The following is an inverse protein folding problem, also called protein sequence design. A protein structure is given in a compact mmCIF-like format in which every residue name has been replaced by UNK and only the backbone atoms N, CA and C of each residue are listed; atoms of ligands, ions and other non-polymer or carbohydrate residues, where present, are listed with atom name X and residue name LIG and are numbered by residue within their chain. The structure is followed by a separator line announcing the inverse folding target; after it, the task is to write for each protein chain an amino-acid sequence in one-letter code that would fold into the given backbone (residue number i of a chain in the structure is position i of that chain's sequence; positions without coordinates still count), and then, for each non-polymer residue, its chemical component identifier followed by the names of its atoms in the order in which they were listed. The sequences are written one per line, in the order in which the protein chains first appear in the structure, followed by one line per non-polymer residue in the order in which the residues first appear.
data_IF_517976851837
#
_entry.id   IF_517976851837
#
_cell.length_a   1.000
_cell.length_b   1.000
_cell.length_c   1.000
_cell.angle_alpha   90.00
_cell.angle_beta   90.00
_cell.angle_gamma   90.00
#
_symmetry.space_group_name_H-M   'P 1'
#
loop_
_entity.id
_entity.type
_entity.pdbx_description
1 polymer ?
#
# COMPACT_ATOMS: atom_id res chain seq x y z
N UNK A 1 -45.64 3.24 -15.13
CA UNK A 1 -44.37 2.68 -15.85
C UNK A 1 -43.39 3.69 -15.91
N UNK A 2 -42.74 2.64 -14.97
CA UNK A 2 -41.30 3.60 -14.21
C UNK A 2 -40.28 2.62 -15.09
N UNK A 3 -39.55 3.30 -15.93
CA UNK A 3 -38.45 2.86 -16.82
C UNK A 3 -36.98 2.84 -15.84
N UNK A 4 -37.03 1.32 -15.77
CA UNK A 4 -35.72 1.26 -15.19
C UNK A 4 -34.07 2.01 -15.62
N UNK A 5 -34.06 3.08 -15.39
CA UNK A 5 -32.37 3.59 -16.14
C UNK A 5 -31.52 4.00 -14.56
N UNK A 6 -31.59 2.72 -14.30
CA UNK A 6 -30.17 2.17 -13.60
C UNK A 6 -28.98 2.34 -13.94
N UNK A 7 -28.87 1.73 -15.50
CA UNK A 7 -27.44 1.37 -15.99
C UNK A 7 -26.46 2.69 -15.73
N UNK A 8 -26.30 2.84 -15.10
CA UNK A 8 -24.87 4.03 -14.86
C UNK A 8 -23.52 3.18 -15.52
N UNK A 9 -22.73 3.96 -16.13
CA UNK A 9 -21.16 2.90 -16.30
C UNK A 9 -20.54 3.46 -15.08
N UNK A 10 -19.89 1.98 -14.77
CA UNK A 10 -19.14 2.58 -13.23
C UNK A 10 -17.79 3.75 -13.97
N UNK A 11 -17.22 3.33 -14.76
CA UNK A 11 -16.00 4.26 -15.45
C UNK A 11 -16.94 5.07 -16.83
N UNK A 12 -16.78 6.03 -17.36
CA UNK A 12 -16.62 6.45 -18.95
C UNK A 12 -16.03 6.31 -19.68
N UNK A 13 -16.10 5.70 -20.97
CA UNK A 13 -15.04 5.07 -21.81
C UNK A 13 -13.80 5.87 -21.99
N UNK A 14 -14.20 7.06 -22.46
CA UNK A 14 -13.22 8.17 -22.93
C UNK A 14 -12.13 8.38 -21.82
N UNK A 15 -12.56 8.40 -20.72
CA UNK A 15 -11.93 8.94 -19.48
C UNK A 15 -10.96 7.89 -18.73
N UNK A 16 -11.20 6.63 -19.34
CA UNK A 16 -10.74 5.11 -18.80
C UNK A 16 -9.08 4.81 -18.86
N UNK A 17 -9.03 5.28 -20.01
CA UNK A 17 -7.21 5.80 -20.56
C UNK A 17 -6.39 6.18 -19.96
N UNK A 18 -6.72 7.48 -19.42
CA UNK A 18 -6.12 8.73 -18.82
C UNK A 18 -6.14 8.80 -17.22
N UNK A 19 -7.24 7.57 -16.56
CA UNK A 19 -6.83 7.55 -15.44
C UNK A 19 -6.20 6.74 -15.07
N UNK A 20 -6.09 5.26 -16.04
CA UNK A 20 -5.11 3.86 -16.14
C UNK A 20 -3.79 5.02 -15.99
N UNK A 21 -3.70 5.82 -16.95
CA UNK A 21 -2.22 6.41 -16.99
C UNK A 21 -1.47 6.68 -15.86
N UNK A 22 -2.32 7.71 -15.54
CA UNK A 22 -2.08 8.55 -13.92
C UNK A 22 -2.29 7.59 -12.35
N UNK A 23 -3.06 6.90 -12.42
CA UNK A 23 -2.53 5.71 -11.40
C UNK A 23 -1.50 5.05 -11.47
N UNK A 24 -1.06 4.46 -13.12
CA UNK A 24 0.15 4.10 -13.54
C UNK A 24 1.76 4.78 -12.69
N UNK A 25 1.44 5.73 -12.97
CA UNK A 25 2.42 6.91 -13.19
C UNK A 25 2.70 6.90 -10.97
N UNK A 26 1.31 7.01 -10.75
CA UNK A 26 1.52 7.15 -9.39
C UNK A 26 2.11 6.08 -8.22
N UNK A 27 1.97 4.82 -9.17
CA UNK A 27 2.22 3.76 -8.64
C UNK A 27 3.76 3.58 -8.84
N UNK A 28 4.47 3.94 -10.30
CA UNK A 28 5.89 4.27 -10.39
C UNK A 28 6.44 5.01 -9.45
N UNK A 29 5.88 6.16 -9.32
CA UNK A 29 6.40 7.21 -8.52
C UNK A 29 6.73 6.73 -6.70
N UNK A 30 5.63 6.13 -6.15
CA UNK A 30 5.34 5.23 -5.12
C UNK A 30 6.64 4.51 -4.68
N UNK A 31 7.17 3.68 -5.71
CA UNK A 31 8.02 2.28 -6.10
C UNK A 31 9.53 3.31 -6.12
N UNK A 32 9.44 4.29 -6.67
CA UNK A 32 10.77 4.98 -6.23
C UNK A 32 11.16 5.38 -5.10
N UNK A 33 10.05 5.35 -4.28
CA UNK A 33 10.63 5.87 -2.61
C UNK A 33 12.19 4.61 -1.97
N UNK A 34 12.42 5.72 -1.03
CA UNK A 34 13.77 4.75 -0.04
C UNK A 34 13.54 3.16 0.49
N UNK A 35 11.29 3.33 0.50
CA UNK A 35 11.48 1.86 1.46
C UNK A 35 11.57 0.91 0.48
N UNK A 36 11.54 1.24 -0.99
CA UNK A 36 11.26 -0.22 -1.87
C UNK A 36 12.71 -0.05 -2.56
N UNK A 37 14.13 0.71 -1.79
CA UNK A 37 15.41 0.34 -2.75
C UNK A 37 15.63 -1.08 -2.49
N UNK A 38 15.43 -2.01 -1.94
CA UNK A 38 16.04 -3.25 -1.55
C UNK A 38 15.03 -4.58 -2.03
N UNK A 39 13.74 -3.69 -2.86
CA UNK A 39 12.68 -4.98 -2.77
C UNK A 39 12.46 -5.25 -4.84
N UNK A 40 13.07 -6.14 -4.86
CA UNK A 40 13.24 -6.88 -6.33
C UNK A 40 11.75 -7.21 -6.43
N UNK A 41 11.03 -6.28 -7.60
CA UNK A 41 9.83 -6.52 -7.91
C UNK A 41 9.67 -7.57 -9.49
N UNK A 42 9.37 -8.64 -9.57
CA UNK A 42 9.22 -9.35 -11.30
C UNK A 42 7.97 -9.01 -11.89
N UNK A 43 7.30 -7.94 -11.62
CA UNK A 43 5.80 -7.66 -12.24
C UNK A 43 5.88 -6.25 -12.31
N UNK A 44 5.37 -5.40 -13.35
CA UNK A 44 5.07 -4.04 -13.66
C UNK A 44 4.15 -3.45 -13.13
N UNK A 45 4.42 -2.13 -12.96
CA UNK A 45 2.92 -1.43 -12.56
C UNK A 45 1.93 -1.58 -13.64
N UNK A 46 1.40 -1.24 -14.23
CA UNK A 46 0.32 -1.50 -15.07
C UNK A 46 0.00 -3.06 -14.70
N UNK A 47 0.32 -4.14 -14.61
CA UNK A 47 0.38 -5.50 -14.16
C UNK A 47 -0.60 -5.44 -12.63
N UNK A 48 -0.64 -4.29 -11.94
CA UNK A 48 -0.84 -3.99 -10.53
C UNK A 48 -2.07 -3.48 -10.49
N UNK A 49 -2.11 -1.96 -11.48
CA UNK A 49 -3.23 -1.38 -11.50
C UNK A 49 -4.15 -1.61 -11.86
N UNK A 50 -3.84 -3.21 -13.11
CA UNK A 50 -4.89 -3.53 -14.04
C UNK A 50 -5.87 -5.01 -12.92
N UNK A 51 -5.21 -4.84 -11.60
CA UNK A 51 -5.91 -6.11 -10.75
C UNK A 51 -6.45 -4.94 -9.54
N UNK A 52 -6.72 -4.04 -9.86
CA UNK A 52 -7.08 -2.89 -8.82
C UNK A 52 -8.45 -3.05 -9.26
N UNK A 53 -9.62 -2.45 -8.49
CA UNK A 53 -10.89 -1.78 -8.75
C UNK A 53 -10.82 -0.92 -8.62
N UNK A 54 -11.93 0.32 -8.97
CA UNK A 54 -11.99 1.81 -8.95
C UNK A 54 -12.07 1.98 -7.44
N UNK A 55 -12.41 1.72 -6.72
CA UNK A 55 -12.78 2.48 -5.34
C UNK A 55 -10.99 1.78 -4.11
N UNK A 56 -10.70 3.30 -4.47
CA UNK A 56 -9.49 2.91 -3.77
C UNK A 56 -9.48 2.96 -2.15
N UNK A 57 -9.15 1.88 -1.75
CA UNK A 57 -9.70 1.94 -0.03
C UNK A 57 -7.90 2.03 0.54
N UNK A 58 -8.40 2.99 1.79
CA UNK A 58 -7.24 3.78 2.57
C UNK A 58 -6.59 2.88 3.39
N UNK A 59 -5.92 1.85 3.67
CA UNK A 59 -5.99 1.01 5.04
C UNK A 59 -5.33 1.51 6.64
N UNK A 60 -5.73 1.79 7.85
CA UNK A 60 -5.06 2.80 8.86
C UNK A 60 -3.86 1.96 8.72
N UNK A 61 -3.58 0.68 9.01
CA UNK A 61 -2.60 -0.18 8.84
C UNK A 61 -1.27 0.31 8.43
N UNK A 62 -1.37 1.03 6.99
CA UNK A 62 -0.53 2.11 6.06
C UNK A 62 0.45 2.68 7.17
N UNK A 63 -0.35 3.78 7.65
CA UNK A 63 0.33 4.39 8.68
C UNK A 63 1.24 3.85 10.05
N UNK A 64 1.09 2.77 10.12
CA UNK A 64 1.66 2.15 11.41
C UNK A 64 2.77 0.98 10.68
N UNK A 65 2.12 1.08 9.78
CA UNK A 65 3.77 0.39 8.89
C UNK A 65 4.89 1.21 8.65
N UNK A 66 4.44 2.60 8.43
CA UNK A 66 5.42 3.66 7.91
C UNK A 66 6.17 3.88 9.40
N UNK A 67 5.74 4.12 10.08
CA UNK A 67 6.10 4.38 11.63
C UNK A 67 7.00 3.22 11.88
N UNK A 68 6.78 1.80 11.57
CA UNK A 68 7.71 0.77 12.01
C UNK A 68 8.42 0.88 11.27
N UNK A 69 8.54 0.75 9.64
CA UNK A 69 9.60 1.63 9.13
C UNK A 69 11.27 2.45 9.59
N UNK A 70 10.19 3.85 9.88
CA UNK A 70 11.35 4.55 10.10
C UNK A 70 12.21 3.87 11.63
N UNK A 71 11.18 3.04 12.44
CA UNK A 71 12.13 2.80 13.60
C UNK A 71 12.98 2.03 13.09
N UNK A 72 12.79 0.81 12.40
CA UNK A 72 13.70 -0.23 11.64
C UNK A 72 15.00 0.18 11.27
N UNK A 73 14.65 1.48 10.43
CA UNK A 73 16.12 2.00 9.79
C UNK A 73 16.68 2.80 10.79
N UNK A 74 15.88 3.60 11.89
CA UNK A 74 17.23 3.74 12.69
C UNK A 74 17.46 2.93 13.71
N UNK A 75 17.22 1.97 14.02
CA UNK A 75 17.86 0.95 14.36
C UNK A 75 18.72 -0.19 14.00
N UNK A 76 18.48 -0.08 12.34
CA UNK A 76 19.54 -0.73 11.66
C UNK A 76 21.06 -0.07 11.65
N UNK A 77 20.57 1.23 11.47
CA UNK A 77 21.75 2.24 11.77
C UNK A 77 22.66 1.88 12.90
N UNK A 78 21.62 1.75 13.89
CA UNK A 78 22.28 1.91 15.43
C UNK A 78 22.52 0.32 15.91
N UNK A 79 22.35 -0.40 14.93
CA UNK A 79 22.85 -2.17 15.62
C UNK A 79 22.34 -2.62 16.45
N UNK A 80 20.86 -2.31 16.85
CA UNK A 80 19.82 -2.45 18.42
C UNK A 80 18.74 -3.20 17.84
N UNK A 81 18.30 -4.49 18.16
CA UNK A 81 17.54 -5.53 18.03
C UNK A 81 16.28 -5.21 18.76
N UNK A 82 14.97 -4.64 18.56
CA UNK A 82 13.96 -4.83 19.37
C UNK A 82 13.03 -6.08 19.23
N UNK A 83 13.48 -7.03 20.02
CA UNK A 83 12.67 -7.88 20.77
C UNK A 83 12.65 -8.14 22.24
N UNK A 84 11.54 -7.80 22.41
CA UNK A 84 10.76 -8.16 23.55
C UNK A 84 9.23 -9.02 23.62
N UNK A 85 9.27 -10.37 23.58
CA UNK A 85 8.07 -11.13 23.17
C UNK A 85 7.07 -10.38 24.25
N UNK A 86 5.52 -10.60 23.92
CA UNK A 86 4.25 -9.95 24.29
C UNK A 86 3.83 -10.57 25.67
N UNK A 87 4.53 -11.72 25.69
CA UNK A 87 4.21 -12.71 26.68
C UNK A 87 5.30 -13.03 28.02
N UNK A 88 6.38 -12.39 28.13
CA UNK A 88 7.43 -12.47 28.98
C UNK A 88 7.08 -11.36 29.97
N UNK A 89 6.27 -10.32 29.90
CA UNK A 89 6.37 -9.73 30.65
C UNK A 89 5.36 -10.20 32.64
N UNK A 90 5.07 -11.35 32.49
CA UNK A 90 4.21 -11.70 33.39
C UNK A 90 5.12 -13.25 33.90
N UNK A 91 6.29 -13.53 33.62
CA UNK A 91 6.75 -14.56 34.24
C UNK A 91 8.28 -14.16 35.02
N UNK A 92 8.06 -12.58 35.73
CA UNK A 92 9.79 -12.29 36.20
C UNK A 92 8.81 -10.99 37.37
N UNK A 93 7.53 -11.49 37.89
CA UNK A 93 6.98 -11.75 39.13
C UNK A 93 6.57 -12.36 40.17
N UNK A 94 7.15 -13.07 40.39
CA UNK A 94 7.34 -14.57 41.12
C UNK A 94 8.91 -14.83 41.49
#
# INVERSE_FOLDING_TARGET
MASNNMVTLAVNPDKEDDLFLQEVQQVKDWWRDSRWRHTKRPFTAEQIVSKRGHLKIEYPSNAQAKKLWNILENRFQASHSSHFRRGDAFKMAY
#
